data_IF_811122639541
#
_entry.id   IF_811122639541
#
_cell.length_a   1.000
_cell.length_b   1.000
_cell.length_c   1.000
_cell.angle_alpha   90.00
_cell.angle_beta   90.00
_cell.angle_gamma   90.00
#
_symmetry.space_group_name_H-M   'P 1'
#
loop_
_entity.id
_entity.type
_entity.pdbx_description
1 polymer ?
#
# COMPACT_ATOMS: atom_id res chain seq x y z
N UNK A 1 18.55 -48.73 -8.79
CA UNK A 1 18.67 -47.80 -9.18
C UNK A 1 17.87 -46.16 -9.75
N UNK A 2 18.43 -46.25 -11.14
CA UNK A 2 17.56 -45.26 -12.17
C UNK A 2 15.69 -45.55 -11.84
N UNK A 3 15.12 -46.58 -11.51
CA UNK A 3 13.76 -46.10 -11.57
C UNK A 3 13.32 -45.10 -9.77
N UNK A 4 14.50 -45.44 -8.65
CA UNK A 4 13.95 -45.16 -7.80
C UNK A 4 14.34 -43.26 -7.50
N UNK A 5 15.45 -42.82 -8.66
CA UNK A 5 15.91 -41.36 -9.18
C UNK A 5 14.68 -40.70 -9.49
N UNK A 6 14.40 -41.43 -10.87
CA UNK A 6 13.08 -41.11 -11.13
C UNK A 6 11.68 -41.07 -10.65
N UNK A 7 11.55 -41.37 -9.73
CA UNK A 7 10.44 -41.33 -8.89
C UNK A 7 10.46 -40.20 -8.26
N UNK A 8 11.63 -40.35 -7.20
CA UNK A 8 11.95 -39.23 -6.56
C UNK A 8 12.24 -37.26 -7.38
N UNK A 9 12.66 -37.51 -8.94
CA UNK A 9 11.95 -36.80 -9.73
C UNK A 9 10.51 -36.11 -9.89
N UNK A 10 9.66 -36.63 -10.16
CA UNK A 10 8.36 -36.79 -10.05
C UNK A 10 7.25 -36.50 -9.06
N UNK A 11 8.14 -37.20 -7.54
CA UNK A 11 7.53 -36.58 -6.45
C UNK A 11 8.08 -34.76 -6.24
N UNK A 12 9.25 -34.48 -6.50
CA UNK A 12 9.46 -33.29 -6.78
C UNK A 12 8.74 -32.02 -7.26
N UNK A 13 8.48 -32.78 -8.45
CA UNK A 13 7.45 -31.70 -9.68
C UNK A 13 6.49 -31.87 -9.00
N UNK A 14 5.86 -32.59 -8.65
CA UNK A 14 4.46 -33.10 -7.81
C UNK A 14 4.21 -32.11 -7.04
N UNK A 15 5.29 -31.51 -5.98
CA UNK A 15 4.91 -31.01 -5.09
C UNK A 15 5.19 -29.32 -5.17
N UNK A 16 5.93 -29.13 -6.36
CA UNK A 16 6.31 -27.91 -6.99
C UNK A 16 5.07 -27.38 -7.74
N UNK A 17 3.97 -27.99 -8.57
CA UNK A 17 2.92 -27.70 -8.84
C UNK A 17 1.68 -27.53 -8.35
N UNK A 18 2.07 -28.34 -6.80
CA UNK A 18 0.94 -28.18 -5.80
C UNK A 18 1.14 -26.80 -4.80
N UNK A 19 2.61 -26.59 -4.74
CA UNK A 19 2.84 -25.29 -3.91
C UNK A 19 2.15 -24.04 -5.12
N UNK A 20 2.78 -24.35 -6.22
CA UNK A 20 2.34 -22.75 -7.61
C UNK A 20 0.82 -23.12 -7.49
N UNK A 21 0.06 -24.01 -7.56
CA UNK A 21 -1.20 -23.62 -7.13
C UNK A 21 -1.64 -23.03 -5.62
N UNK A 22 -0.94 -23.24 -5.35
CA UNK A 22 -1.54 -22.66 -3.57
C UNK A 22 -1.16 -21.35 -3.59
N UNK A 23 -0.08 -20.46 -4.49
CA UNK A 23 0.45 -19.10 -4.54
C UNK A 23 -0.76 -18.50 -6.05
N UNK A 24 -1.40 -18.92 -6.01
CA UNK A 24 -2.48 -18.37 -7.16
C UNK A 24 -3.70 -17.89 -6.69
N UNK A 25 -3.81 -17.25 -7.03
CA UNK A 25 -5.37 -16.59 -6.37
C UNK A 25 -6.44 -17.22 -7.26
N UNK A 26 -7.97 -17.54 -6.49
CA UNK A 26 -9.28 -18.33 -6.96
C UNK A 26 -9.36 -18.58 -8.58
N UNK A 27 -9.18 -17.06 -8.89
CA UNK A 27 -9.94 -16.62 -10.13
C UNK A 27 -9.12 -16.34 -11.30
N UNK A 28 -7.12 -17.28 -10.91
CA UNK A 28 -6.47 -17.59 -12.21
C UNK A 28 -6.12 -19.13 -12.27
N UNK A 29 -7.35 -20.11 -10.84
CA UNK A 29 -7.03 -20.87 -11.06
C UNK A 29 -8.03 -21.71 -10.84
N UNK A 30 -9.32 -21.51 -11.21
CA UNK A 30 -10.73 -21.80 -11.14
C UNK A 30 -10.69 -22.64 -12.85
N UNK A 31 -11.31 -23.63 -12.50
CA UNK A 31 -11.54 -24.18 -13.96
C UNK A 31 -10.31 -25.00 -14.28
N UNK A 32 -9.16 -24.47 -14.09
CA UNK A 32 -7.75 -25.10 -14.82
C UNK A 32 -6.86 -26.26 -13.99
N UNK A 33 -7.36 -27.41 -14.45
CA UNK A 33 -7.01 -28.73 -13.92
C UNK A 33 -5.48 -29.56 -14.31
N UNK A 34 -5.84 -29.25 -15.84
CA UNK A 34 -4.15 -29.67 -15.78
C UNK A 34 -3.29 -29.10 -16.05
N UNK A 35 -1.69 -29.77 -15.60
CA UNK A 35 -0.51 -28.42 -15.35
C UNK A 35 -0.26 -27.63 -16.03
N UNK A 36 -0.39 -27.82 -17.39
CA UNK A 36 -0.45 -26.61 -18.75
C UNK A 36 -1.42 -25.68 -18.57
N UNK A 37 -2.28 -25.51 -17.59
CA UNK A 37 -3.62 -24.75 -17.42
C UNK A 37 -3.44 -23.55 -16.09
N UNK A 38 -2.57 -24.54 -15.35
CA UNK A 38 -1.58 -24.08 -14.11
C UNK A 38 -1.04 -23.05 -14.21
N UNK A 39 -0.02 -23.67 -15.40
CA UNK A 39 1.35 -22.62 -15.64
C UNK A 39 0.75 -21.56 -16.16
N UNK A 40 0.25 -21.51 -17.21
CA UNK A 40 -0.86 -20.39 -17.69
C UNK A 40 -1.63 -19.76 -17.11
N UNK A 41 -2.28 -19.56 -15.82
CA UNK A 41 -2.53 -19.07 -15.15
C UNK A 41 -1.94 -18.30 -14.44
N UNK A 42 -0.53 -19.19 -14.16
CA UNK A 42 0.67 -18.74 -12.97
C UNK A 42 1.59 -17.32 -13.79
N UNK A 43 1.48 -17.59 -15.21
CA UNK A 43 1.91 -16.60 -16.18
C UNK A 43 0.69 -15.31 -16.64
N UNK A 44 -0.51 -15.41 -16.35
CA UNK A 44 -1.12 -14.38 -16.06
C UNK A 44 -1.31 -13.75 -15.10
N UNK A 45 -1.22 -14.13 -14.58
CA UNK A 45 -1.15 -13.76 -12.75
C UNK A 45 0.16 -12.71 -11.98
N UNK A 46 1.10 -13.47 -12.89
CA UNK A 46 1.95 -12.38 -12.60
C UNK A 46 2.39 -11.11 -13.75
N UNK A 47 2.05 -11.28 -14.71
CA UNK A 47 2.10 -10.02 -16.15
C UNK A 47 0.39 -9.10 -14.99
N UNK A 48 -0.62 -9.94 -14.83
CA UNK A 48 -1.43 -8.38 -14.01
C UNK A 48 -0.45 -8.17 -12.53
N UNK A 49 0.58 -8.67 -11.96
CA UNK A 49 0.76 -8.21 -11.03
C UNK A 49 2.16 -7.09 -11.69
N UNK A 50 3.07 -7.07 -12.23
CA UNK A 50 3.86 -6.01 -13.16
C UNK A 50 2.65 -4.95 -13.45
N UNK A 51 1.74 -5.45 -14.04
CA UNK A 51 1.07 -4.29 -14.56
C UNK A 51 0.30 -3.24 -12.95
N UNK A 52 0.29 -4.26 -12.06
CA UNK A 52 -0.32 -3.21 -11.33
C UNK A 52 1.06 -2.86 -10.36
N UNK A 53 2.18 -3.26 -10.19
CA UNK A 53 3.51 -2.70 -9.79
C UNK A 53 3.56 -1.47 -10.48
N UNK A 54 3.47 -1.34 -11.98
CA UNK A 54 3.96 -0.18 -13.11
C UNK A 54 2.72 1.05 -12.47
N UNK A 55 1.92 0.76 -12.22
CA UNK A 55 0.55 1.45 -12.20
C UNK A 55 0.84 2.19 -11.10
N UNK A 56 1.08 1.42 -9.91
CA UNK A 56 1.45 1.91 -8.51
C UNK A 56 2.75 2.71 -8.33
N UNK A 57 3.60 2.54 -9.19
CA UNK A 57 4.74 3.32 -9.39
C UNK A 57 4.64 4.50 -9.98
N UNK A 58 3.81 4.77 -11.62
CA UNK A 58 3.30 5.70 -12.11
C UNK A 58 2.93 6.88 -11.43
N UNK A 59 1.72 6.26 -10.59
CA UNK A 59 0.82 7.18 -8.97
C UNK A 59 1.78 7.91 -8.28
N UNK A 60 2.83 7.15 -7.60
CA UNK A 60 3.70 7.48 -6.98
C UNK A 60 4.84 8.71 -7.53
N UNK A 61 5.21 8.69 -8.69
CA UNK A 61 6.34 9.20 -9.46
C UNK A 61 5.29 10.61 -9.66
N UNK A 62 3.70 10.63 -10.15
CA UNK A 62 3.05 11.92 -10.54
C UNK A 62 2.55 12.61 -9.16
N UNK A 63 2.29 11.81 -8.00
CA UNK A 63 2.21 12.48 -6.26
C UNK A 63 3.90 12.78 -5.54
N UNK A 64 4.46 12.59 -6.35
CA UNK A 64 6.16 13.31 -5.80
C UNK A 64 6.81 14.35 -6.93
N UNK A 65 6.07 14.46 -7.94
CA UNK A 65 6.41 15.72 -8.85
C UNK A 65 5.33 16.62 -8.10
N UNK A 66 4.16 16.75 -7.81
CA UNK A 66 3.08 17.39 -6.99
C UNK A 66 3.69 17.81 -5.74
N UNK A 67 4.02 16.69 -4.94
CA UNK A 67 4.50 17.81 -3.77
C UNK A 67 5.92 17.94 -4.03
N UNK A 68 6.53 17.78 -5.02
CA UNK A 68 8.52 18.24 -5.03
C UNK A 68 8.45 19.91 -6.04
N UNK A 69 7.55 19.97 -6.29
CA UNK A 69 7.04 21.50 -6.74
C UNK A 69 6.56 22.59 -5.80
N UNK A 70 6.13 21.55 -4.53
CA UNK A 70 5.98 22.78 -3.52
C UNK A 70 6.76 23.52 -2.63
N UNK A 71 8.01 22.55 -3.02
CA UNK A 71 9.57 23.22 -2.47
C UNK A 71 9.86 24.85 -3.10
N UNK A 72 8.86 25.22 -4.40
CA UNK A 72 9.15 26.69 -4.94
C UNK A 72 7.76 27.79 -4.59
N UNK A 73 7.47 27.73 -3.22
CA UNK A 73 6.39 28.58 -3.11
C UNK A 73 7.08 29.37 -1.50
N UNK A 74 8.01 29.54 -1.90
CA UNK A 74 9.25 31.07 -1.06
C UNK A 74 10.10 31.65 -1.43
N UNK A 75 9.35 32.41 -2.85
CA UNK A 75 10.07 34.17 -2.87
C UNK A 75 9.10 34.37 -3.51
N UNK A 76 8.06 35.63 -2.72
CA UNK A 76 7.39 36.84 -3.03
C UNK A 76 6.60 36.87 -2.67
N UNK A 77 5.81 36.98 -1.58
CA UNK A 77 4.92 37.55 -0.81
C UNK A 77 4.77 37.93 0.63
N UNK A 78 4.43 39.25 0.45
CA UNK A 78 4.99 40.28 1.72
C UNK A 78 3.97 40.57 2.09
N UNK A 79 3.71 39.84 3.49
CA UNK A 79 2.76 40.80 4.58
C UNK A 79 1.34 40.37 5.00
N UNK A 80 1.26 39.56 6.19
CA UNK A 80 -0.62 39.28 6.59
C UNK A 80 -0.75 38.64 6.72
N UNK A 81 -0.86 37.06 7.04
CA UNK A 81 -1.51 36.62 7.60
C UNK A 81 -1.51 35.35 8.37
N UNK A 82 -1.38 35.65 9.54
CA UNK A 82 -1.88 34.35 10.73
C UNK A 82 -1.00 33.66 10.62
N UNK A 83 0.29 33.17 11.86
CA UNK A 83 0.89 31.78 11.55
C UNK A 83 0.21 30.80 11.86
N UNK A 84 -0.69 30.50 10.92
CA UNK A 84 -1.25 28.90 11.50
C UNK A 84 -0.33 27.88 10.27
N UNK A 85 0.65 26.89 11.75
CA UNK A 85 0.98 25.73 11.35
C UNK A 85 0.77 24.96 10.31
N UNK A 86 0.96 24.28 9.24
CA UNK A 86 0.09 23.60 8.42
C UNK A 86 -0.35 22.64 9.11
N UNK A 87 -1.06 21.46 8.77
CA UNK A 87 -1.10 20.59 9.04
C UNK A 87 -0.33 19.29 8.35
N UNK A 88 -0.14 18.58 9.38
CA UNK A 88 1.44 17.99 8.86
C UNK A 88 0.96 16.09 8.60
N UNK A 89 1.28 15.13 7.92
CA UNK A 89 0.73 13.90 7.70
C UNK A 89 2.24 13.29 7.96
N UNK A 90 2.65 12.09 8.51
CA UNK A 90 4.10 11.36 8.44
C UNK A 90 3.47 9.69 8.36
N UNK A 91 3.95 9.41 7.66
CA UNK A 91 3.67 7.91 7.63
C UNK A 91 4.90 6.89 7.84
N UNK A 92 4.86 6.19 8.82
CA UNK A 92 6.23 5.40 9.81
C UNK A 92 5.56 4.10 9.37
N UNK A 93 6.81 3.10 8.75
CA UNK A 93 6.75 2.05 9.51
C UNK A 93 6.83 1.33 10.96
N UNK A 94 6.00 0.57 11.33
CA UNK A 94 5.62 0.21 12.75
C UNK A 94 5.91 -1.36 12.58
N UNK A 95 6.41 -1.91 13.82
CA UNK A 95 6.35 -3.70 13.92
C UNK A 95 5.10 -4.19 13.58
N UNK A 96 3.94 -3.33 13.59
CA UNK A 96 2.19 -4.20 13.30
C UNK A 96 2.38 -3.36 11.81
N UNK A 97 3.05 -3.23 10.97
CA UNK A 97 2.60 -2.54 9.99
C UNK A 97 3.09 -1.13 9.48
N UNK A 98 1.91 -0.31 9.41
CA UNK A 98 2.19 1.28 9.06
C UNK A 98 1.63 1.93 9.83
N UNK A 99 2.30 3.33 10.58
CA UNK A 99 1.47 4.66 11.23
C UNK A 99 1.12 5.51 10.63
N UNK A 100 -0.02 5.83 10.41
CA UNK A 100 -0.33 7.45 10.22
C UNK A 100 -0.56 8.78 11.41
N UNK A 101 0.94 9.37 11.28
CA UNK A 101 0.74 10.34 12.46
C UNK A 101 0.34 11.85 11.47
N UNK A 102 -0.60 12.15 12.22
CA UNK A 102 -1.40 13.69 11.05
C UNK A 102 -0.96 14.32 12.91
N UNK A 103 -0.69 15.73 12.72
CA UNK A 103 -0.62 16.74 13.14
C UNK A 103 -1.68 17.72 12.88
N UNK A 104 -2.53 17.88 13.49
CA UNK A 104 -3.85 19.17 12.57
C UNK A 104 -3.43 20.01 13.35
N UNK A 105 -3.07 21.61 13.53
CA UNK A 105 -3.15 22.86 13.68
C UNK A 105 -4.96 23.51 13.63
N UNK A 106 -4.91 24.21 14.84
CA UNK A 106 -6.32 24.65 15.55
C UNK A 106 -6.58 25.90 14.31
N UNK A 107 -7.14 25.80 12.95
CA UNK A 107 -6.99 26.66 12.41
C UNK A 107 -8.39 26.46 11.22
N UNK A 108 -8.95 27.34 10.28
CA UNK A 108 -9.37 26.68 9.24
C UNK A 108 -9.43 25.66 7.58
N UNK A 109 -7.96 25.46 7.74
CA UNK A 109 -7.48 24.39 7.06
C UNK A 109 -7.31 23.40 7.26
N UNK A 110 -7.69 22.32 8.44
CA UNK A 110 -7.44 21.82 9.31
C UNK A 110 -7.44 20.67 8.26
N UNK A 111 -6.48 19.62 7.98
CA UNK A 111 -6.70 17.97 7.93
C UNK A 111 -7.64 17.23 8.24
N UNK A 112 -9.16 17.25 8.18
CA UNK A 112 -9.88 16.73 9.44
C UNK A 112 -9.40 14.61 8.92
N UNK A 113 -9.42 14.16 10.11
CA UNK A 113 -9.38 12.90 10.44
C UNK A 113 -10.31 12.21 9.58
N UNK A 114 -11.61 12.57 9.90
CA UNK A 114 -12.82 12.09 8.42
C UNK A 114 -12.47 11.88 7.21
N UNK A 115 -11.43 13.07 6.90
CA UNK A 115 -11.06 13.35 5.63
C UNK A 115 -10.24 11.48 4.89
N UNK A 116 -9.19 11.35 5.60
CA UNK A 116 -7.97 11.04 5.92
C UNK A 116 -8.65 9.50 6.06
N UNK A 117 -9.54 9.28 7.24
CA UNK A 117 -10.47 7.87 7.21
C UNK A 117 -11.01 7.35 5.94
N UNK A 118 -11.87 8.35 4.68
CA UNK A 118 -12.59 7.93 4.01
C UNK A 118 -11.64 8.18 2.48
N UNK A 119 -10.07 8.27 3.15
CA UNK A 119 -8.96 8.53 1.56
C UNK A 119 -8.98 6.94 2.00
N UNK A 120 -8.18 6.55 2.84
CA UNK A 120 -7.67 4.98 3.46
C UNK A 120 -8.87 4.09 3.15
N UNK A 121 -10.20 4.14 3.34
CA UNK A 121 -11.07 3.77 2.94
C UNK A 121 -11.28 3.39 1.32
N UNK A 122 -10.97 4.25 0.39
CA UNK A 122 -10.98 4.14 -0.37
C UNK A 122 -10.13 3.63 -1.57
N UNK A 123 -9.10 3.56 -0.59
CA UNK A 123 -7.71 2.70 -1.41
C UNK A 123 -7.39 1.06 -0.59
N UNK A 124 -8.66 1.21 0.03
CA UNK A 124 -8.53 -0.39 0.27
C UNK A 124 -7.93 -1.08 1.88
N UNK A 125 -7.64 0.22 2.33
CA UNK A 125 -6.63 0.42 3.45
C UNK A 125 -7.73 0.07 5.09
N UNK A 126 -7.44 -1.29 5.50
CA UNK A 126 -8.58 -1.37 6.65
C UNK A 126 -8.10 -0.77 7.85
N UNK A 127 -8.79 0.40 8.58
CA UNK A 127 -7.95 0.98 9.55
C UNK A 127 -8.42 0.08 11.25
N UNK A 128 -7.35 -0.56 11.51
CA UNK A 128 -7.71 -1.28 12.75
C UNK A 128 -7.21 -0.59 13.97
N UNK A 129 -6.71 0.57 14.44
CA UNK A 129 -7.06 1.28 15.78
C UNK A 129 -6.44 2.86 14.75
N UNK A 130 -6.85 3.61 15.52
CA UNK A 130 -7.09 5.22 15.36
C UNK A 130 -7.01 5.66 17.08
N UNK A 131 -5.57 6.34 17.48
CA UNK A 131 -5.56 7.00 18.59
C UNK A 131 -5.29 8.32 18.65
N UNK A 132 -6.24 8.70 19.35
CA UNK A 132 -6.20 10.44 18.97
C UNK A 132 -5.33 11.20 20.10
N UNK A 133 -4.65 11.68 20.50
CA UNK A 133 -3.88 12.82 21.49
C UNK A 133 -3.79 14.04 21.32
N UNK A 134 -3.95 15.00 22.28
CA UNK A 134 -4.12 16.72 22.28
C UNK A 134 -3.12 16.90 22.94
N UNK A 135 -2.32 17.82 22.31
CA UNK A 135 -0.89 18.68 23.00
C UNK A 135 -1.46 19.93 23.13
N UNK A 136 -0.73 20.79 23.57
CA UNK A 136 -1.26 22.33 23.67
C UNK A 136 -0.89 22.91 22.57
N UNK A 137 -0.48 22.86 21.17
CA UNK A 137 -0.52 23.24 20.38
C UNK A 137 -1.30 22.22 19.03
N UNK A 138 -1.75 20.96 19.01
CA UNK A 138 -1.94 20.33 18.06
C UNK A 138 -2.80 18.83 18.35
N UNK A 139 -3.62 18.59 17.57
CA UNK A 139 -4.27 17.44 17.98
C UNK A 139 -3.24 16.24 16.77
N UNK A 140 -2.94 15.04 17.51
CA UNK A 140 -2.45 14.05 16.78
C UNK A 140 -3.20 12.72 17.12
N UNK A 141 -3.37 12.10 15.27
CA UNK A 141 -3.99 11.08 14.97
C UNK A 141 -3.14 10.36 15.10
N UNK A 142 -2.58 9.23 15.36
CA UNK A 142 -2.05 7.72 15.33
C UNK A 142 -3.27 6.76 14.80
N UNK A 143 -3.27 6.26 13.11
CA UNK A 143 -3.79 5.78 12.43
C UNK A 143 -2.94 4.22 12.21
N UNK A 144 -3.58 3.39 12.62
CA UNK A 144 -2.64 1.87 12.11
C UNK A 144 -3.44 1.09 11.64
N UNK A 145 -3.17 0.69 10.03
CA UNK A 145 -3.86 -0.29 9.10
C UNK A 145 -3.48 -1.54 8.71
N UNK A 146 -4.25 -2.42 8.09
CA UNK A 146 -3.51 -3.90 8.13
C UNK A 146 -4.30 -4.25 6.50
#
# INVERSE_FOLDING_TARGET
MHRVIERQRRQEMAILYASLRNLLPPNYIRGKRSISDQVDGAVSYIMYLKNRIDGLSGKRDELKKVWGNSSGFHQGMSMSCIEAFPSSVVVRQSLDGVEIVISDSVGAQALTLSKVLQQLLEEGLDVVNCVSSRTDASLIHTIKYE
#
